data_IF_058920396284
#
_entry.id   IF_058920396284
#
_cell.length_a   1.000
_cell.length_b   1.000
_cell.length_c   1.000
_cell.angle_alpha   90.00
_cell.angle_beta   90.00
_cell.angle_gamma   90.00
#
_symmetry.space_group_name_H-M   'P 1'
#
loop_
_entity.id
_entity.type
_entity.pdbx_description
1 polymer ?
#
# COMPACT_ATOMS: atom_id res chain seq x y z
N UNK A 1 15.33 -34.03 3.21
CA UNK A 1 15.40 -32.65 3.77
C UNK A 1 14.17 -32.12 3.44
N UNK A 2 13.63 -31.29 4.37
CA UNK A 2 12.23 -30.17 3.87
C UNK A 2 12.82 -29.25 3.04
N UNK A 3 12.69 -28.85 2.04
CA UNK A 3 12.99 -27.75 1.17
C UNK A 3 12.43 -26.67 2.01
N UNK A 4 13.56 -25.09 1.87
CA UNK A 4 12.85 -24.22 2.95
C UNK A 4 12.07 -23.05 1.65
N UNK A 5 11.83 -21.96 2.69
CA UNK A 5 11.26 -21.70 1.80
C UNK A 5 11.88 -20.13 1.23
N UNK A 6 11.91 -19.13 0.23
CA UNK A 6 12.80 -18.36 -0.22
C UNK A 6 12.01 -17.23 -0.36
N UNK A 7 11.84 -15.74 0.31
CA UNK A 7 10.93 -14.70 -0.40
C UNK A 7 12.25 -13.35 -0.02
N UNK A 8 11.66 -12.37 -0.67
CA UNK A 8 12.67 -11.75 -1.33
C UNK A 8 11.91 -10.08 -0.88
N UNK A 9 12.34 -9.15 0.06
CA UNK A 9 11.99 -7.94 0.10
C UNK A 9 12.68 -7.07 -0.41
N UNK A 10 11.72 -6.01 -1.25
CA UNK A 10 11.84 -4.94 -1.83
C UNK A 10 11.64 -3.66 -1.46
N UNK A 11 12.65 -2.73 -1.79
CA UNK A 11 12.13 -1.31 -1.12
C UNK A 11 11.74 -0.43 -2.46
N UNK A 12 11.32 0.66 -2.33
CA UNK A 12 11.21 1.44 -3.30
C UNK A 12 12.81 2.35 -3.86
N UNK A 13 12.92 2.52 -5.15
CA UNK A 13 11.70 2.51 -6.16
C UNK A 13 11.28 1.70 -6.84
N UNK A 14 10.31 1.90 -6.89
CA UNK A 14 9.09 0.22 -7.91
C UNK A 14 9.36 0.74 -9.37
N UNK A 15 10.43 1.31 -9.95
CA UNK A 15 10.26 2.20 -11.46
C UNK A 15 9.73 2.95 -10.51
N UNK A 16 10.52 4.08 -12.33
CA UNK A 16 9.82 5.47 -12.18
C UNK A 16 8.73 5.99 -13.05
N UNK A 17 8.19 5.34 -13.41
CA UNK A 17 6.55 5.20 -14.71
C UNK A 17 6.05 3.96 -14.61
N UNK A 18 5.53 4.43 -15.28
CA UNK A 18 4.39 2.41 -15.91
C UNK A 18 4.57 1.52 -16.17
N UNK A 19 5.94 1.91 -17.31
CA UNK A 19 6.63 0.84 -18.28
C UNK A 19 7.94 0.33 -17.51
N UNK A 20 8.36 1.32 -17.09
CA UNK A 20 9.85 0.73 -15.95
C UNK A 20 9.12 -0.16 -14.96
N UNK A 21 7.88 0.32 -14.38
CA UNK A 21 7.44 -0.41 -12.94
C UNK A 21 7.06 -2.31 -13.78
N UNK A 22 6.67 -1.67 -14.85
CA UNK A 22 6.04 -3.51 -15.65
C UNK A 22 7.77 -4.36 -15.68
N UNK A 23 8.60 -3.65 -16.07
CA UNK A 23 9.67 -4.29 -16.63
C UNK A 23 10.49 -5.04 -15.26
N UNK A 24 10.22 -3.99 -14.47
CA UNK A 24 10.67 -4.90 -13.05
C UNK A 24 10.10 -6.20 -12.57
N UNK A 25 8.53 -5.88 -12.54
CA UNK A 25 8.03 -6.86 -11.82
C UNK A 25 8.28 -7.97 -13.21
N UNK A 26 8.53 -7.59 -14.24
CA UNK A 26 8.31 -8.88 -15.02
C UNK A 26 9.67 -9.79 -15.09
N UNK A 27 10.69 -8.98 -14.70
CA UNK A 27 12.32 -9.46 -14.41
C UNK A 27 12.16 -10.24 -12.72
N UNK A 28 11.46 -9.70 -12.10
CA UNK A 28 11.29 -10.22 -10.57
C UNK A 28 10.50 -11.35 -11.32
N UNK A 29 9.27 -11.91 -11.94
CA UNK A 29 8.43 -12.84 -11.73
C UNK A 29 8.91 -13.94 -12.71
N UNK A 30 9.77 -13.22 -13.51
CA UNK A 30 10.84 -14.81 -13.79
C UNK A 30 11.40 -15.46 -13.26
N UNK A 31 12.16 -14.87 -12.00
CA UNK A 31 12.69 -15.81 -11.57
C UNK A 31 12.08 -16.15 -9.90
N UNK A 32 11.11 -15.78 -9.51
CA UNK A 32 10.15 -15.83 -8.35
C UNK A 32 8.74 -15.71 -8.84
N UNK A 33 7.94 -16.27 -7.70
CA UNK A 33 6.66 -16.35 -7.24
C UNK A 33 6.15 -15.01 -6.73
N UNK A 34 4.51 -14.74 -7.37
CA UNK A 34 4.22 -13.35 -6.75
C UNK A 34 4.28 -13.30 -4.60
N UNK A 35 3.84 -14.64 -4.39
CA UNK A 35 3.92 -14.68 -3.18
C UNK A 35 5.13 -15.15 -2.31
N UNK A 36 6.45 -14.77 -2.73
CA UNK A 36 8.12 -14.53 -2.43
C UNK A 36 8.46 -13.20 -2.30
N UNK A 37 7.36 -11.99 -3.39
CA UNK A 37 8.06 -10.66 -3.50
C UNK A 37 7.25 -9.95 -2.26
N UNK A 38 7.88 -9.27 -1.48
CA UNK A 38 7.60 -8.63 -0.29
C UNK A 38 7.91 -7.17 -0.76
N UNK A 39 6.83 -6.62 -1.82
CA UNK A 39 7.23 -4.97 -1.58
C UNK A 39 6.74 -4.02 -0.34
N UNK A 40 7.87 -3.72 0.27
CA UNK A 40 7.69 -2.76 1.73
C UNK A 40 6.92 -1.20 1.14
N UNK A 41 6.31 -0.89 1.90
CA UNK A 41 5.41 0.29 1.71
C UNK A 41 5.30 0.61 3.77
N UNK A 42 6.33 1.35 4.07
CA UNK A 42 6.87 1.73 5.64
C UNK A 42 5.39 2.22 6.04
N UNK A 43 4.13 2.80 5.47
CA UNK A 43 3.25 3.46 5.62
C UNK A 43 2.60 2.69 6.07
N UNK A 44 2.00 1.57 5.59
CA UNK A 44 1.22 -0.16 5.35
C UNK A 44 1.77 -0.83 6.68
N UNK A 45 1.73 -0.66 7.60
CA UNK A 45 1.91 -1.42 9.62
C UNK A 45 0.39 -2.08 9.11
N UNK A 46 0.77 -2.92 9.64
CA UNK A 46 -0.26 -4.22 10.19
C UNK A 46 -1.46 -3.32 11.27
N UNK A 47 -1.51 -2.80 12.07
CA UNK A 47 -1.88 -1.89 12.71
C UNK A 47 -2.83 -0.88 12.28
N UNK A 48 -2.61 -0.18 10.74
CA UNK A 48 -3.14 0.69 10.19
C UNK A 48 -4.37 -0.39 9.45
N UNK A 49 -3.96 -1.44 8.99
CA UNK A 49 -4.94 -2.05 8.50
C UNK A 49 -5.69 -2.77 9.14
N UNK A 50 -5.51 -3.22 10.17
CA UNK A 50 -6.69 -3.82 11.43
C UNK A 50 -7.39 -3.13 11.92
N UNK A 51 -6.75 -1.98 11.88
CA UNK A 51 -7.45 -0.84 12.88
C UNK A 51 -8.39 0.10 11.68
N UNK A 52 -8.70 0.17 10.45
CA UNK A 52 -8.98 0.40 9.51
C UNK A 52 -10.43 -0.57 9.16
N UNK A 53 -9.82 -1.64 9.06
CA UNK A 53 -10.81 -3.02 8.64
C UNK A 53 -11.98 -3.04 9.57
N UNK A 54 -11.40 -3.32 11.06
CA UNK A 54 -11.89 -3.30 12.09
C UNK A 54 -13.06 -2.06 12.37
N UNK A 55 -12.68 -0.75 12.09
CA UNK A 55 -13.80 0.35 12.01
C UNK A 55 -15.14 0.45 11.59
N UNK A 56 -14.44 -0.37 9.73
CA UNK A 56 -15.00 -0.22 8.80
C UNK A 56 -16.25 -1.48 8.42
N UNK A 57 -15.83 -2.79 8.46
CA UNK A 57 -16.55 -3.53 8.46
C UNK A 57 -17.17 -4.25 9.75
N UNK A 58 -16.03 -4.21 11.13
CA UNK A 58 -16.58 -4.85 12.56
C UNK A 58 -17.62 -4.04 13.73
N UNK A 59 -17.92 -2.68 13.05
CA UNK A 59 -18.88 -2.16 13.67
C UNK A 59 -20.21 -1.61 12.81
N UNK A 60 -21.25 -2.15 13.48
CA UNK A 60 -22.34 -1.87 12.63
C UNK A 60 -23.14 -0.27 12.63
N UNK A 61 -22.50 0.07 12.84
CA UNK A 61 -22.92 1.47 13.13
C UNK A 61 -22.08 2.43 12.11
N UNK A 62 -20.87 2.37 12.17
CA UNK A 62 -20.26 2.61 10.90
C UNK A 62 -20.28 2.25 9.46
N UNK A 63 -20.89 0.86 9.17
CA UNK A 63 -20.62 0.11 7.74
C UNK A 63 -21.85 1.03 7.15
N UNK A 64 -22.86 1.49 7.61
CA UNK A 64 -23.72 1.97 6.41
C UNK A 64 -23.45 3.34 6.28
N UNK A 65 -22.92 4.27 6.87
CA UNK A 65 -22.13 5.23 6.93
C UNK A 65 -21.14 5.64 6.00
N UNK A 66 -20.51 4.61 5.95
CA UNK A 66 -19.36 4.14 4.94
C UNK A 66 -19.69 4.32 3.37
N UNK A 67 -20.27 5.50 3.21
CA UNK A 67 -20.94 5.92 1.84
C UNK A 67 -20.75 7.35 1.43
N UNK A 68 -21.13 7.32 -0.23
CA UNK A 68 -20.97 8.76 -0.43
C UNK A 68 -22.38 9.50 -0.12
N UNK A 69 -23.16 8.68 0.63
CA UNK A 69 -24.26 9.56 0.79
C UNK A 69 -24.40 10.06 2.13
N UNK A 70 -23.21 9.71 3.00
CA UNK A 70 -22.72 10.33 4.13
C UNK A 70 -21.94 10.95 4.62
N UNK A 71 -20.97 10.31 4.00
CA UNK A 71 -19.38 11.22 3.41
C UNK A 71 -19.23 12.22 2.45
N UNK A 72 -18.94 13.45 2.93
CA UNK A 72 -18.90 14.04 2.11
C UNK A 72 -17.55 14.44 1.36
N UNK A 73 -16.39 14.15 2.27
CA UNK A 73 -15.08 13.96 2.04
C UNK A 73 -14.31 13.52 2.75
N UNK A 74 -13.58 12.63 1.97
CA UNK A 74 -12.11 12.51 2.69
C UNK A 74 -11.15 12.56 2.67
N UNK A 75 -10.38 13.30 3.81
CA UNK A 75 -8.57 13.82 3.68
C UNK A 75 -7.76 13.20 4.19
N UNK A 76 -6.58 12.82 3.39
CA UNK A 76 -5.67 12.26 4.16
C UNK A 76 -4.06 12.60 3.90
N UNK A 77 -3.91 13.21 4.95
CA UNK A 77 -2.63 14.56 5.71
C UNK A 77 -1.45 13.27 6.10
N UNK A 78 -0.49 13.75 5.09
CA UNK A 78 0.91 13.21 5.82
C UNK A 78 1.69 14.31 6.13
N UNK A 79 2.20 14.33 7.25
CA UNK A 79 2.75 15.43 7.42
C UNK A 79 4.26 14.80 7.91
N UNK A 80 5.34 14.98 7.45
CA UNK A 80 6.70 14.36 8.24
C UNK A 80 7.56 15.88 8.74
N UNK A 81 7.85 16.12 10.15
CA UNK A 81 9.07 16.66 10.14
C UNK A 81 10.51 16.59 10.01
N UNK A 82 10.29 16.63 8.01
CA UNK A 82 12.24 16.78 7.94
C UNK A 82 12.46 17.99 7.55
N UNK A 83 13.09 18.58 8.51
CA UNK A 83 14.25 19.43 8.07
C UNK A 83 14.53 18.99 6.80
N UNK A 84 14.73 19.68 5.83
CA UNK A 84 15.23 19.91 4.50
C UNK A 84 16.69 19.13 4.47
N UNK A 85 16.85 17.80 4.31
CA UNK A 85 18.08 17.37 3.73
C UNK A 85 17.95 17.58 2.42
N UNK A 86 18.51 18.85 2.26
CA UNK A 86 18.46 18.82 0.16
C UNK A 86 19.09 18.53 -0.61
N UNK A 87 19.27 17.13 -0.30
CA UNK A 87 19.74 15.97 -1.68
C UNK A 87 19.11 14.75 -2.19
N UNK A 88 17.88 14.41 -0.83
CA UNK A 88 17.22 12.97 -1.29
C UNK A 88 16.14 13.22 -1.88
N UNK A 89 15.18 14.58 -2.30
CA UNK A 89 13.91 14.46 -2.75
C UNK A 89 14.02 15.59 -3.93
N UNK A 90 15.67 16.01 -4.18
CA UNK A 90 16.14 16.66 -5.27
C UNK A 90 16.56 16.12 -5.96
N UNK A 91 17.30 14.57 -6.21
CA UNK A 91 17.75 13.77 -7.30
C UNK A 91 16.87 13.24 -8.22
N UNK A 92 15.49 13.62 -8.56
CA UNK A 92 14.62 13.53 -9.43
C UNK A 92 13.50 12.34 -9.49
N UNK A 93 13.81 11.82 -8.19
CA UNK A 93 12.35 11.07 -7.61
C UNK A 93 10.73 11.40 -7.18
N UNK A 94 11.27 12.36 -7.21
CA UNK A 94 10.36 13.56 -6.32
C UNK A 94 9.43 13.34 -5.47
N UNK A 95 8.55 14.00 -4.75
CA UNK A 95 7.69 13.69 -3.00
C UNK A 95 6.30 13.25 -4.14
N UNK A 96 6.05 12.95 -5.66
CA UNK A 96 5.12 12.42 -5.75
C UNK A 96 5.03 10.71 -6.02
N UNK A 97 6.60 10.57 -6.20
CA UNK A 97 6.63 8.98 -6.40
C UNK A 97 7.42 8.79 -4.98
N UNK A 98 7.45 9.13 -4.10
CA UNK A 98 8.09 8.67 -2.87
C UNK A 98 6.94 8.55 -2.25
N UNK A 99 5.84 9.46 -1.95
CA UNK A 99 5.17 9.93 -0.84
C UNK A 99 3.60 9.14 -1.53
N UNK A 100 3.46 10.08 -2.85
CA UNK A 100 1.57 9.73 -3.18
C UNK A 100 1.18 8.69 -3.78
N UNK A 101 2.18 8.15 -4.83
CA UNK A 101 2.14 7.22 -5.60
C UNK A 101 1.87 5.57 -4.72
N UNK A 102 3.12 5.65 -3.94
CA UNK A 102 2.95 4.71 -2.93
C UNK A 102 2.07 4.79 -1.39
N UNK A 103 2.51 5.34 -0.55
CA UNK A 103 1.52 5.66 0.69
C UNK A 103 0.26 6.20 0.49
N UNK A 104 0.01 7.81 0.48
CA UNK A 104 -0.92 8.17 -0.18
C UNK A 104 -2.16 6.94 -0.98
N UNK A 105 -1.64 6.93 -2.01
CA UNK A 105 -2.97 6.08 -2.75
C UNK A 105 -3.26 4.72 -2.17
N UNK A 106 -2.24 3.95 -1.23
CA UNK A 106 -2.33 2.33 -0.13
C UNK A 106 -3.26 2.95 0.69
N UNK A 107 -3.29 4.09 1.29
CA UNK A 107 -4.04 4.63 2.58
C UNK A 107 -5.49 4.75 2.08
N UNK A 108 -5.93 5.39 0.36
CA UNK A 108 -6.70 5.55 0.01
C UNK A 108 -7.53 3.95 -0.45
N UNK A 109 -6.58 3.26 -1.27
CA UNK A 109 -7.26 1.71 -1.03
C UNK A 109 -7.85 1.17 -0.20
N UNK A 110 -7.28 1.33 0.79
CA UNK A 110 -7.74 1.12 2.73
C UNK A 110 -8.78 1.70 3.19
N UNK A 111 -9.09 2.77 3.01
CA UNK A 111 -10.51 3.40 2.93
C UNK A 111 -11.47 3.41 1.92
N UNK A 112 -11.28 3.11 0.95
CA UNK A 112 -12.28 2.69 -0.60
C UNK A 112 -12.75 1.69 -0.89
N UNK A 113 -11.79 0.30 -0.47
CA UNK A 113 -11.71 -0.89 -0.37
C UNK A 113 -13.87 -1.53 -0.21
N UNK A 114 -14.18 -2.72 -0.65
CA UNK A 114 -14.89 -3.21 -0.24
C UNK A 114 -14.79 -4.02 0.88
N UNK A 115 -15.95 -4.76 1.63
CA UNK A 115 -15.39 -5.75 2.95
C UNK A 115 -15.20 -6.87 2.14
N UNK A 116 -13.64 -7.07 2.43
CA UNK A 116 -13.45 -8.49 2.00
C UNK A 116 -13.75 -9.56 2.62
N UNK A 117 -13.50 -10.60 1.91
CA UNK A 117 -14.19 -12.02 2.26
C UNK A 117 -13.39 -12.74 3.83
N UNK A 118 -12.09 -12.11 3.69
CA UNK A 118 -11.30 -12.40 5.17
C UNK A 118 -10.00 -11.20 5.39
N UNK A 119 -9.42 -11.43 6.45
CA UNK A 119 -8.66 -10.67 6.95
C UNK A 119 -7.23 -11.34 6.74
N UNK A 120 -7.26 -12.31 5.96
CA UNK A 120 -5.71 -12.66 5.01
C UNK A 120 -5.67 -11.46 3.89
N UNK A 121 -4.23 -11.73 3.82
CA UNK A 121 -3.50 -10.94 2.83
C UNK A 121 -3.74 -10.53 1.85
N UNK A 122 -4.37 -11.97 1.19
CA UNK A 122 -4.61 -11.85 -0.36
C UNK A 122 -5.99 -10.95 -0.46
N UNK A 123 -6.92 -11.39 0.66
CA UNK A 123 -8.37 -11.27 0.15
C UNK A 123 -8.30 -9.37 0.80
N UNK A 124 -7.67 -9.03 1.70
CA UNK A 124 -7.44 -7.91 1.61
C UNK A 124 -6.57 -7.06 0.38
N UNK A 125 -5.90 -7.82 -0.61
CA UNK A 125 -4.98 -7.31 -1.70
C UNK A 125 -6.17 -7.35 -2.41
N UNK A 126 -7.02 -8.08 -3.16
CA UNK A 126 -7.73 -7.99 -3.63
C UNK A 126 -8.97 -7.23 -3.84
N UNK A 127 -9.40 -6.30 -2.87
CA UNK A 127 -10.28 -5.28 -2.21
C UNK A 127 -9.87 -3.73 -2.87
N UNK A 128 -8.44 -4.01 -2.63
CA UNK A 128 -7.64 -2.74 -3.00
C UNK A 128 -7.53 -2.49 -4.09
#
# INVERSE_FOLDING_TARGET
MKKGWNRIIIEKPFGFDALCSHWLTKALLSKFQEKQLYRIDHLLGRNLIENLTVLRFSNLIFEPLWSRTYIRSIQVILSEEMGVQSGRYFDGYGIIRDIVHSHILQTIALLAMEPPISLNGEDIRNEK
#
